data_IF_970798561849
#
_entry.id   IF_970798561849
#
_cell.length_a   1.000
_cell.length_b   1.000
_cell.length_c   1.000
_cell.angle_alpha   90.00
_cell.angle_beta   90.00
_cell.angle_gamma   90.00
#
_symmetry.space_group_name_H-M   'P 1'
#
loop_
_entity.id
_entity.type
_entity.pdbx_description
1 polymer ?
#
# COMPACT_ATOMS: atom_id res chain seq x y z
N UNK A 1 15.92 32.01 -34.21
CA UNK A 1 16.07 31.53 -33.21
C UNK A 1 14.86 30.27 -32.38
N UNK A 2 13.70 30.76 -33.25
CA UNK A 2 12.96 29.55 -32.74
C UNK A 2 12.99 27.94 -33.49
N UNK A 3 13.78 27.79 -34.01
CA UNK A 3 14.15 26.63 -34.55
C UNK A 3 15.09 25.58 -34.19
N UNK A 4 16.29 26.50 -33.89
CA UNK A 4 17.13 26.36 -32.27
C UNK A 4 16.12 25.66 -31.48
N UNK A 5 15.20 26.18 -30.97
CA UNK A 5 14.47 26.19 -29.77
C UNK A 5 13.78 24.48 -29.64
N UNK A 6 13.01 24.44 -30.91
CA UNK A 6 12.64 23.36 -31.43
C UNK A 6 13.24 21.88 -31.49
N UNK A 7 14.29 22.56 -31.69
CA UNK A 7 15.46 21.02 -31.78
C UNK A 7 15.84 20.34 -30.35
N UNK A 8 15.63 21.58 -29.58
CA UNK A 8 16.47 21.28 -28.29
C UNK A 8 14.99 20.38 -27.18
N UNK A 9 14.12 20.96 -27.63
CA UNK A 9 12.87 20.28 -26.85
C UNK A 9 12.34 19.03 -27.54
N UNK A 10 12.71 18.95 -29.07
CA UNK A 10 12.43 17.36 -29.48
C UNK A 10 13.66 16.65 -29.52
N UNK A 11 15.04 17.00 -29.09
CA UNK A 11 15.79 16.59 -28.34
C UNK A 11 15.63 15.83 -27.43
N UNK A 12 15.17 16.34 -26.03
CA UNK A 12 14.21 16.26 -24.80
C UNK A 12 13.20 15.43 -24.99
N UNK A 13 12.60 15.52 -25.87
CA UNK A 13 11.68 14.79 -25.48
C UNK A 13 12.00 13.01 -26.41
N UNK A 14 12.92 13.34 -27.27
CA UNK A 14 12.99 12.44 -27.93
C UNK A 14 13.61 10.90 -27.03
N UNK A 15 14.58 11.42 -25.72
CA UNK A 15 15.12 10.70 -25.27
C UNK A 15 14.34 9.95 -24.25
N UNK A 16 12.91 10.44 -24.16
CA UNK A 16 11.85 9.08 -23.15
C UNK A 16 10.59 8.93 -24.36
N UNK A 17 11.05 9.22 -25.47
CA UNK A 17 9.67 8.65 -26.18
C UNK A 17 9.83 7.89 -27.03
N UNK A 18 10.86 6.73 -26.90
CA UNK A 18 10.91 5.76 -27.46
C UNK A 18 11.25 4.71 -26.81
N UNK A 19 10.80 4.67 -25.45
CA UNK A 19 10.76 3.43 -24.20
C UNK A 19 9.88 3.58 -23.67
N UNK A 20 8.54 4.47 -23.44
CA UNK A 20 7.63 5.14 -23.15
C UNK A 20 6.65 3.84 -23.57
N UNK A 21 6.05 3.87 -24.62
CA UNK A 21 5.08 2.94 -25.02
C UNK A 21 5.20 1.54 -24.68
N UNK A 22 6.28 0.95 -24.43
CA UNK A 22 7.27 -0.22 -24.33
C UNK A 22 7.01 -0.57 -22.97
N UNK A 23 7.41 0.12 -21.82
CA UNK A 23 7.19 -0.18 -20.47
C UNK A 23 5.94 -0.59 -20.03
N UNK A 24 5.45 -1.11 -18.78
CA UNK A 24 4.78 -1.79 -17.94
C UNK A 24 4.44 -0.49 -17.43
N UNK A 25 2.51 -0.09 -17.04
CA UNK A 25 2.41 1.48 -16.72
C UNK A 25 2.68 2.11 -15.66
N UNK A 26 3.20 1.38 -14.93
CA UNK A 26 3.72 2.11 -13.46
C UNK A 26 5.03 2.87 -14.44
N UNK A 27 5.93 2.15 -15.02
CA UNK A 27 7.29 2.60 -15.01
C UNK A 27 6.93 3.63 -16.52
N UNK A 28 5.88 3.33 -17.07
CA UNK A 28 5.25 4.56 -18.15
C UNK A 28 5.20 5.76 -17.70
N UNK A 29 3.84 5.69 -16.49
CA UNK A 29 4.04 6.96 -15.76
C UNK A 29 4.97 7.85 -15.01
N UNK A 30 6.07 7.17 -14.48
CA UNK A 30 7.21 7.46 -13.92
C UNK A 30 8.05 8.16 -15.13
N UNK A 31 8.19 7.55 -16.30
CA UNK A 31 8.67 8.10 -17.20
C UNK A 31 8.10 9.72 -18.18
N UNK A 32 6.98 9.45 -17.92
CA UNK A 32 5.88 10.99 -18.18
C UNK A 32 6.10 11.64 -17.12
N UNK A 33 5.76 11.20 -15.70
CA UNK A 33 6.61 12.25 -14.52
C UNK A 33 8.12 12.95 -14.82
N UNK A 34 8.78 12.09 -15.17
CA UNK A 34 10.35 12.65 -15.32
C UNK A 34 10.69 13.63 -16.59
N UNK A 35 9.81 12.92 -17.50
CA UNK A 35 9.91 14.24 -18.67
C UNK A 35 9.21 15.43 -18.62
N UNK A 36 7.82 15.28 -17.48
CA UNK A 36 7.18 16.83 -17.57
C UNK A 36 8.40 17.24 -16.30
N UNK A 37 9.28 16.65 -15.30
CA UNK A 37 10.30 17.19 -14.51
C UNK A 37 11.06 18.05 -15.13
N UNK A 38 11.95 17.34 -16.40
CA UNK A 38 12.62 18.13 -17.11
C UNK A 38 12.13 19.07 -18.36
N UNK A 39 10.51 19.11 -18.83
CA UNK A 39 10.33 20.18 -19.22
C UNK A 39 9.83 21.50 -18.46
N UNK A 40 9.74 21.42 -17.04
CA UNK A 40 9.42 22.57 -16.13
C UNK A 40 10.93 22.72 -15.60
N UNK A 41 12.21 22.32 -16.25
CA UNK A 41 13.68 23.34 -15.84
C UNK A 41 13.53 24.32 -16.52
N UNK A 42 14.16 25.66 -15.93
CA UNK A 42 13.98 27.17 -15.61
C UNK A 42 14.26 27.30 -17.52
N UNK A 43 15.35 26.62 -17.76
CA UNK A 43 15.89 26.86 -19.43
C UNK A 43 14.81 26.27 -20.20
N UNK A 44 13.93 25.52 -19.91
CA UNK A 44 12.93 24.57 -20.90
C UNK A 44 11.71 25.47 -20.59
N UNK A 45 11.67 25.61 -19.66
CA UNK A 45 10.00 26.86 -19.80
C UNK A 45 9.98 28.20 -20.36
N UNK A 46 11.25 29.00 -20.36
CA UNK A 46 11.65 30.04 -21.22
C UNK A 46 11.67 29.70 -22.73
N UNK A 47 11.72 28.37 -23.30
CA UNK A 47 11.28 27.81 -24.69
C UNK A 47 9.79 27.36 -24.52
N UNK A 48 9.50 26.70 -23.53
CA UNK A 48 8.01 26.52 -23.85
C UNK A 48 7.08 27.96 -23.54
N UNK A 49 7.41 28.79 -23.19
CA UNK A 49 6.68 29.76 -22.84
C UNK A 49 7.21 30.60 -24.76
N UNK A 50 8.45 30.61 -25.18
CA UNK A 50 8.39 31.07 -26.55
C UNK A 50 7.41 30.56 -27.68
N UNK A 51 7.34 29.43 -27.79
CA UNK A 51 6.65 27.76 -28.50
C UNK A 51 5.13 28.69 -27.87
N UNK A 52 4.48 29.20 -27.06
CA UNK A 52 3.27 28.97 -26.51
C UNK A 52 2.62 27.52 -26.18
N UNK A 53 3.70 26.30 -25.77
CA UNK A 53 3.34 25.12 -25.69
C UNK A 53 3.03 24.81 -24.09
N UNK A 54 2.76 25.78 -23.18
CA UNK A 54 1.95 25.52 -22.44
C UNK A 54 0.45 24.73 -22.02
N UNK A 55 0.06 25.19 -23.16
CA UNK A 55 -1.41 24.32 -23.28
C UNK A 55 -1.21 22.42 -23.22
N UNK A 56 -0.55 22.09 -24.01
CA UNK A 56 0.05 21.01 -24.06
C UNK A 56 0.72 20.87 -22.92
N UNK A 57 1.64 20.59 -22.22
CA UNK A 57 2.14 21.00 -20.84
C UNK A 57 1.28 20.76 -20.06
N UNK A 58 0.03 21.56 -19.71
CA UNK A 58 -1.01 21.30 -18.92
C UNK A 58 -2.09 20.07 -19.45
N UNK A 59 -2.69 19.75 -20.86
CA UNK A 59 -3.04 18.57 -20.93
C UNK A 59 -2.36 16.99 -20.62
N UNK A 60 -0.80 16.75 -20.92
CA UNK A 60 -0.31 16.06 -20.35
C UNK A 60 -0.41 15.92 -19.54
N UNK A 61 -0.41 16.86 -18.06
CA UNK A 61 -0.11 16.50 -17.26
C UNK A 61 -2.01 16.02 -16.57
N UNK A 62 -3.15 16.97 -16.77
CA UNK A 62 -3.80 15.99 -16.53
C UNK A 62 -3.82 14.43 -17.21
N UNK A 63 -3.89 14.55 -18.42
CA UNK A 63 -4.05 12.98 -18.85
C UNK A 63 -3.29 11.77 -17.83
N UNK A 64 -1.88 12.42 -17.07
CA UNK A 64 -1.44 11.59 -16.46
C UNK A 64 -1.74 11.70 -14.95
N UNK A 65 -2.29 12.59 -14.87
CA UNK A 65 -3.06 12.75 -13.26
C UNK A 65 -4.61 11.77 -13.11
N UNK A 66 -5.23 11.96 -14.71
CA UNK A 66 -6.74 10.87 -14.25
C UNK A 66 -6.13 9.54 -14.78
N UNK A 67 -5.30 9.36 -15.44
CA UNK A 67 -4.35 7.96 -15.18
C UNK A 67 -4.37 7.42 -14.17
N UNK A 68 -3.35 8.04 -13.38
CA UNK A 68 -3.27 7.74 -11.45
C UNK A 68 -3.87 7.39 -11.22
N UNK A 69 -5.56 8.35 -11.10
CA UNK A 69 -6.50 8.38 -10.50
C UNK A 69 -7.24 6.67 -10.66
N UNK A 70 -7.41 6.86 -11.83
CA UNK A 70 -8.28 5.57 -12.35
C UNK A 70 -7.66 4.38 -12.18
N UNK A 71 -6.15 3.98 -12.30
CA UNK A 71 -4.83 3.02 -11.85
C UNK A 71 -5.06 2.84 -9.92
N UNK A 72 -5.36 3.97 -9.02
CA UNK A 72 -5.57 4.29 -8.05
C UNK A 72 -6.65 3.18 -7.40
N UNK A 73 -8.45 3.93 -8.44
CA UNK A 73 -10.00 3.30 -7.89
C UNK A 73 -9.80 2.08 -8.60
N UNK A 74 -9.06 1.34 -9.63
CA UNK A 74 -9.05 -0.27 -9.74
C UNK A 74 -8.48 -0.67 -8.92
N UNK A 75 -7.02 -0.41 -8.16
CA UNK A 75 -6.12 -1.03 -7.15
C UNK A 75 -7.29 -1.06 -5.81
N UNK A 76 -7.60 -0.32 -5.50
CA UNK A 76 -8.80 0.10 -4.25
C UNK A 76 -10.21 -0.83 -4.20
N UNK A 77 -10.46 -0.92 -5.43
CA UNK A 77 -11.94 -1.73 -5.88
C UNK A 77 -11.75 -3.32 -5.66
N UNK A 78 -10.54 -3.54 -6.43
CA UNK A 78 -9.79 -5.09 -6.05
C UNK A 78 -9.70 -5.53 -5.00
N UNK A 79 -8.73 -4.46 -4.36
CA UNK A 79 -8.41 -4.91 -2.98
C UNK A 79 -9.64 -5.10 -2.35
N UNK A 80 -10.56 -4.36 -2.37
CA UNK A 80 -11.96 -4.34 -1.93
C UNK A 80 -12.89 -5.50 -1.91
N UNK A 81 -12.68 -5.93 -3.50
CA UNK A 81 -13.90 -7.48 -3.75
C UNK A 81 -13.04 -8.69 -3.08
N UNK A 82 -11.26 -8.32 -3.46
CA UNK A 82 -10.81 -9.69 -2.45
C UNK A 82 -11.20 -9.72 -1.24
N UNK A 83 -10.98 -8.49 -0.06
CA UNK A 83 -11.27 -8.27 0.89
C UNK A 83 -12.80 -9.11 1.52
N UNK A 84 -13.77 -8.85 0.56
CA UNK A 84 -14.75 -8.75 0.95
C UNK A 84 -15.53 -10.09 0.44
N UNK A 85 -14.88 -10.87 -0.66
CA UNK A 85 -14.80 -12.31 -0.88
C UNK A 85 -13.91 -13.11 0.50
N UNK A 86 -12.93 -12.65 1.01
CA UNK A 86 -12.51 -13.31 1.79
C UNK A 86 -13.44 -13.61 3.55
N UNK A 87 -13.81 -12.40 3.79
CA UNK A 87 -15.00 -12.46 4.71
C UNK A 87 -15.98 -13.30 4.68
N UNK A 88 -16.53 -13.29 3.60
CA UNK A 88 -17.79 -14.20 3.47
C UNK A 88 -16.95 -15.67 3.51
N UNK A 89 -16.14 -16.13 2.70
CA UNK A 89 -15.24 -17.35 3.06
C UNK A 89 -14.89 -17.48 4.37
N UNK A 90 -14.47 -16.75 4.95
CA UNK A 90 -14.22 -16.86 6.24
C UNK A 90 -15.08 -17.11 7.71
N UNK A 91 -16.45 -16.47 7.04
CA UNK A 91 -17.93 -16.29 7.69
C UNK A 91 -18.04 -17.65 7.67
N UNK A 92 -18.13 -18.49 6.74
CA UNK A 92 -18.81 -19.60 6.13
C UNK A 92 -17.89 -20.92 6.58
N UNK A 93 -16.69 -20.63 6.82
CA UNK A 93 -15.75 -21.79 7.51
C UNK A 93 -15.57 -21.70 9.20
N UNK A 94 -16.14 -20.51 9.57
CA UNK A 94 -16.32 -20.13 11.01
C UNK A 94 -17.74 -21.05 11.48
N UNK A 95 -19.08 -20.84 10.59
CA UNK A 95 -19.83 -21.17 10.79
C UNK A 95 -20.10 -23.00 11.01
N UNK A 96 -19.53 -23.27 9.92
CA UNK A 96 -19.43 -24.97 9.66
C UNK A 96 -18.27 -25.65 11.04
N UNK A 97 -17.28 -24.38 11.27
CA UNK A 97 -16.51 -25.26 12.65
C UNK A 97 -17.55 -25.28 13.66
N UNK A 98 -18.31 -24.39 14.07
CA UNK A 98 -19.02 -24.12 14.90
C UNK A 98 -19.85 -24.90 14.98
N UNK A 99 -20.91 -25.70 13.76
CA UNK A 99 -21.76 -26.91 13.74
C UNK A 99 -21.09 -28.04 14.44
N UNK A 100 -19.55 -28.22 13.52
CA UNK A 100 -18.38 -29.20 13.99
C UNK A 100 -18.37 -29.36 15.66
N UNK A 101 -18.27 -28.66 16.43
CA UNK A 101 -17.97 -28.09 17.44
C UNK A 101 -19.76 -28.73 18.45
N UNK A 102 -20.97 -27.98 18.03
CA UNK A 102 -21.80 -28.41 18.39
C UNK A 102 -22.48 -29.76 18.34
N UNK A 103 -21.80 -30.32 17.19
CA UNK A 103 -22.26 -32.19 16.97
C UNK A 103 -21.31 -32.89 17.73
N UNK A 104 -19.63 -32.54 17.94
CA UNK A 104 -18.99 -32.80 19.05
C UNK A 104 -19.36 -32.92 20.56
N UNK A 105 -19.82 -31.76 20.95
CA UNK A 105 -20.71 -31.76 22.12
C UNK A 105 -21.92 -32.49 22.25
N UNK A 106 -22.55 -32.47 21.46
CA UNK A 106 -23.91 -33.43 21.27
C UNK A 106 -23.74 -34.99 20.93
N UNK A 107 -22.55 -35.38 20.77
CA UNK A 107 -21.86 -36.60 20.72
C UNK A 107 -21.31 -37.17 21.62
N UNK A 108 -20.80 -36.18 22.69
CA UNK A 108 -20.03 -36.45 24.49
C UNK A 108 -21.40 -36.59 24.93
N UNK A 109 -22.50 -35.85 24.90
CA UNK A 109 -23.70 -36.15 26.01
C UNK A 109 -24.46 -37.55 25.22
N UNK A 110 -24.36 -37.67 24.43
CA UNK A 110 -25.11 -39.13 24.00
C UNK A 110 -24.40 -40.55 24.52
N UNK A 111 -23.01 -40.45 24.54
CA UNK A 111 -22.44 -41.20 23.95
C UNK A 111 -21.50 -41.77 25.46
N UNK A 112 -21.08 -40.74 25.94
CA UNK A 112 -20.12 -40.20 27.31
C UNK A 112 -18.99 -39.20 26.70
N UNK A 113 -18.14 -38.97 27.92
CA UNK A 113 -17.51 -37.68 27.31
C UNK A 113 -15.76 -38.21 27.04
N UNK A 114 -16.12 -39.59 27.94
CA UNK A 114 -14.60 -40.08 28.00
C UNK A 114 -14.25 -40.43 26.01
N UNK A 115 -14.64 -40.15 24.99
CA UNK A 115 -14.21 -40.60 23.99
C UNK A 115 -13.95 -39.06 23.21
N UNK A 116 -14.37 -37.89 23.40
CA UNK A 116 -14.32 -37.04 23.01
C UNK A 116 -13.61 -35.56 23.43
N UNK A 117 -13.36 -36.12 24.82
CA UNK A 117 -12.42 -35.16 25.91
C UNK A 117 -11.08 -34.76 24.82
N UNK A 118 -10.53 -35.76 24.23
CA UNK A 118 -9.11 -35.49 23.62
C UNK A 118 -9.15 -34.55 22.72
N UNK A 119 -10.22 -34.79 22.03
CA UNK A 119 -10.49 -33.85 20.85
C UNK A 119 -11.06 -32.53 20.73
N UNK A 120 -11.80 -32.20 22.17
CA UNK A 120 -12.59 -30.77 22.73
C UNK A 120 -11.82 -30.35 23.11
N UNK A 121 -10.34 -31.07 24.42
CA UNK A 121 -9.40 -30.25 25.35
C UNK A 121 -8.17 -29.94 23.41
N UNK A 122 -8.12 -30.37 22.49
CA UNK A 122 -7.02 -30.29 21.38
C UNK A 122 -7.58 -29.01 20.96
N UNK A 123 -9.10 -28.87 20.19
CA UNK A 123 -9.48 -27.57 20.20
C UNK A 123 -9.50 -26.19 20.83
N UNK A 124 -9.40 -26.45 21.83
CA UNK A 124 -9.51 -25.41 23.34
C UNK A 124 -8.06 -24.97 23.23
N UNK A 125 -6.89 -25.62 22.66
CA UNK A 125 -5.05 -25.68 22.46
C UNK A 125 -5.38 -24.86 21.57
N UNK A 126 -5.48 -25.19 20.29
CA UNK A 126 -5.18 -24.78 19.52
C UNK A 126 -6.25 -23.11 19.11
N UNK A 127 -7.42 -23.15 19.56
CA UNK A 127 -8.15 -21.56 19.68
C UNK A 127 -7.55 -20.97 20.78
N UNK A 128 -6.85 -21.14 22.07
CA UNK A 128 -5.67 -20.28 23.23
C UNK A 128 -4.49 -19.77 22.21
N UNK A 129 -3.67 -21.05 21.41
CA UNK A 129 -3.02 -20.51 20.49
C UNK A 129 -3.02 -19.21 19.83
N UNK A 130 -4.02 -19.29 18.82
CA UNK A 130 -4.54 -18.45 18.32
C UNK A 130 -4.79 -17.17 18.62
N UNK A 131 -5.43 -17.22 19.87
CA UNK A 131 -5.55 -15.90 20.19
C UNK A 131 -4.09 -14.92 20.91
N UNK A 132 -2.95 -15.84 21.44
CA UNK A 132 -2.50 -15.68 21.71
C UNK A 132 -1.49 -15.01 20.27
N UNK A 133 -1.31 -15.25 19.39
CA UNK A 133 -0.99 -14.84 18.13
C UNK A 133 -1.74 -13.90 17.88
N UNK A 134 -2.74 -13.77 18.23
CA UNK A 134 -3.81 -12.61 17.86
C UNK A 134 -3.05 -11.22 18.88
N UNK A 135 -2.84 -11.77 19.85
CA UNK A 135 -2.37 -10.63 21.32
C UNK A 135 -1.30 -10.00 20.74
N UNK A 136 -0.10 -11.21 20.61
CA UNK A 136 1.00 -10.94 20.64
C UNK A 136 1.50 -9.83 19.01
N UNK A 137 0.37 -9.95 17.79
CA UNK A 137 0.05 -9.19 16.80
C UNK A 137 0.12 -7.83 16.91
N UNK A 138 -0.92 -7.38 17.80
CA UNK A 138 -1.34 -6.15 18.46
C UNK A 138 -0.17 -5.89 19.61
N UNK A 139 -0.19 -6.06 20.21
CA UNK A 139 1.13 -5.78 21.17
C UNK A 139 2.23 -4.97 20.29
N UNK A 140 2.79 -6.01 19.07
CA UNK A 140 3.79 -5.57 18.18
C UNK A 140 3.27 -4.35 17.23
N UNK A 141 2.17 -4.00 17.02
CA UNK A 141 1.67 -3.05 16.16
C UNK A 141 1.85 -1.65 17.13
N UNK A 142 1.47 -1.79 18.28
CA UNK A 142 1.45 -0.72 19.61
C UNK A 142 2.82 -0.27 19.79
N UNK A 143 4.07 -1.17 19.66
CA UNK A 143 5.30 -0.35 20.14
C UNK A 143 5.81 0.40 18.54
N UNK A 144 5.23 -0.29 17.32
CA UNK A 144 5.91 0.60 16.25
C UNK A 144 5.13 1.68 16.07
N UNK A 145 4.08 2.24 16.14
CA UNK A 145 3.35 3.30 16.35
C UNK A 145 4.19 4.35 17.56
N UNK A 146 4.47 3.89 18.51
CA UNK A 146 5.45 4.46 19.63
C UNK A 146 6.77 5.10 19.40
N UNK A 147 7.57 4.25 18.23
CA UNK A 147 8.76 4.71 18.11
C UNK A 147 8.62 5.79 16.98
N UNK A 148 7.45 6.46 16.72
CA UNK A 148 8.26 7.23 15.60
C UNK A 148 7.75 8.79 16.15
N UNK A 149 7.92 8.78 17.23
CA UNK A 149 7.31 10.05 17.97
C UNK A 149 8.53 10.42 18.90
N UNK A 150 9.38 9.86 19.18
CA UNK A 150 10.77 10.25 20.09
C UNK A 150 12.36 10.46 19.31
N UNK A 151 12.35 11.17 18.20
CA UNK A 151 13.49 11.71 17.56
C UNK A 151 13.06 13.75 17.53
N UNK A 152 13.48 13.99 18.80
CA UNK A 152 14.15 15.24 18.47
C UNK A 152 14.90 15.43 19.68
N UNK A 153 16.32 15.11 19.57
CA UNK A 153 17.48 15.17 20.27
C UNK A 153 17.92 17.04 21.32
N UNK A 154 18.19 16.91 21.99
CA UNK A 154 19.32 17.19 22.66
C UNK A 154 20.23 16.50 23.86
N UNK A 155 21.17 16.94 23.95
CA UNK A 155 22.13 16.20 24.90
C UNK A 155 23.11 17.01 24.66
N UNK A 156 24.03 17.86 25.73
CA UNK A 156 24.64 17.56 26.90
C UNK A 156 24.57 18.82 28.28
N UNK A 157 24.51 17.91 29.44
CA UNK A 157 24.71 18.20 30.73
C UNK A 157 26.55 19.19 30.92
N UNK A 158 25.89 20.19 31.38
CA UNK A 158 27.18 19.79 32.70
C UNK A 158 26.62 20.63 33.72
N UNK A 159 26.80 19.51 35.26
CA UNK A 159 27.05 19.94 36.87
C UNK A 159 28.15 20.69 36.98
N UNK A 160 28.89 21.47 37.66
CA UNK A 160 27.74 21.20 39.66
C UNK A 160 27.81 22.66 40.48
N UNK A 161 27.36 22.49 41.31
CA UNK A 161 28.39 22.78 42.85
C UNK A 161 27.40 22.86 43.81
N UNK A 162 27.87 21.91 44.98
CA UNK A 162 27.19 22.14 46.69
C UNK A 162 27.42 23.51 46.81
N UNK A 163 26.29 23.26 48.24
CA UNK A 163 26.29 23.68 49.43
C UNK A 163 25.03 23.06 50.50
#
# INVERSE_FOLDING_TARGET
>A
MNSNICEVLLALVGKYRHNIPAMPYCQETGAIKNLMQDLKLEANAAHIQTLFAGHWMSVLRTASEQFEQMMFTRSDATSEATMDAAKVAHEAAQMTFGKLCEMVNALAIVNGDAAYKYIIDRINQLVAELHNVVACRRSCKKSDETADSDSSTDTPAPSPVEE
#
